data_IF_477681753972
#
_entry.id   IF_477681753972
#
_cell.length_a   1.000
_cell.length_b   1.000
_cell.length_c   1.000
_cell.angle_alpha   90.00
_cell.angle_beta   90.00
_cell.angle_gamma   90.00
#
_symmetry.space_group_name_H-M   'P 1'
#
loop_
_entity.id
_entity.type
_entity.pdbx_description
1 polymer ?
#
# COMPACT_ATOMS: atom_id res chain seq x y z
N UNK A 1 17.81 -82.25 -35.19
CA UNK A 1 18.27 -81.22 -35.96
C UNK A 1 18.23 -79.52 -35.90
N UNK A 2 19.18 -79.42 -34.93
CA UNK A 2 19.71 -77.71 -34.39
C UNK A 2 18.01 -76.78 -33.66
N UNK A 3 18.27 -75.69 -32.84
CA UNK A 3 19.30 -74.91 -32.83
C UNK A 3 18.85 -74.61 -31.42
N UNK A 4 20.11 -74.00 -30.51
CA UNK A 4 19.97 -73.34 -28.97
C UNK A 4 19.70 -72.16 -29.90
N UNK A 5 19.10 -71.02 -29.48
CA UNK A 5 19.28 -69.47 -29.47
C UNK A 5 18.65 -69.03 -28.11
N UNK A 6 19.66 -69.01 -26.72
CA UNK A 6 20.10 -67.66 -25.77
C UNK A 6 19.18 -66.43 -26.07
N UNK A 7 18.81 -65.52 -25.72
CA UNK A 7 18.56 -64.03 -24.85
C UNK A 7 18.11 -63.45 -23.70
N UNK A 8 18.96 -62.73 -23.35
CA UNK A 8 18.99 -62.31 -22.12
C UNK A 8 18.10 -61.56 -21.18
N UNK A 9 18.08 -61.51 -19.63
CA UNK A 9 16.96 -60.41 -18.82
C UNK A 9 17.50 -59.10 -18.99
N UNK A 10 16.32 -58.29 -19.24
CA UNK A 10 16.25 -56.84 -19.76
C UNK A 10 16.44 -56.42 -17.75
N UNK A 11 17.51 -55.34 -18.02
CA UNK A 11 17.47 -54.55 -16.68
C UNK A 11 16.35 -53.42 -16.22
N UNK A 12 15.42 -53.63 -15.30
CA UNK A 12 14.94 -52.65 -14.80
C UNK A 12 15.34 -52.01 -14.27
N UNK A 13 15.24 -50.71 -14.93
CA UNK A 13 15.95 -49.34 -14.29
C UNK A 13 14.88 -48.29 -13.57
N UNK A 14 15.13 -48.18 -12.14
CA UNK A 14 14.02 -47.54 -11.61
C UNK A 14 14.78 -46.17 -11.63
N UNK A 15 13.42 -45.15 -12.42
CA UNK A 15 13.79 -43.69 -12.61
C UNK A 15 13.31 -43.39 -11.25
N UNK A 16 13.49 -42.90 -9.96
CA UNK A 16 12.97 -42.17 -8.69
C UNK A 16 12.89 -40.40 -8.99
N UNK A 17 11.42 -40.23 -9.38
CA UNK A 17 11.49 -38.69 -9.79
C UNK A 17 11.04 -38.17 -8.36
N UNK A 18 12.47 -36.96 -7.86
CA UNK A 18 11.78 -35.94 -7.16
C UNK A 18 10.79 -34.92 -7.24
N UNK A 19 9.49 -35.25 -6.53
CA UNK A 19 8.26 -34.08 -6.50
C UNK A 19 9.05 -33.03 -5.96
N UNK A 20 9.24 -31.83 -6.20
CA UNK A 20 9.74 -30.81 -5.49
C UNK A 20 8.21 -30.03 -5.46
N UNK A 21 7.95 -30.23 -4.14
CA UNK A 21 6.61 -29.21 -3.86
C UNK A 21 7.14 -27.74 -3.53
N UNK A 22 6.60 -27.41 -4.25
CA UNK A 22 6.50 -25.75 -4.19
C UNK A 22 5.10 -25.43 -2.77
N UNK A 23 5.76 -25.06 -1.76
CA UNK A 23 5.30 -24.41 -0.72
C UNK A 23 5.16 -22.97 -0.96
N UNK A 24 3.62 -23.26 -1.71
CA UNK A 24 3.36 -21.17 -2.02
C UNK A 24 2.45 -20.43 -0.70
N UNK A 25 4.05 -19.84 0.05
CA UNK A 25 3.12 -19.14 1.50
C UNK A 25 2.18 -18.08 0.53
N UNK A 26 0.65 -18.26 1.03
CA UNK A 26 -0.22 -17.55 1.02
C UNK A 26 0.17 -16.52 1.90
N UNK A 27 0.73 -15.14 1.09
CA UNK A 27 0.80 -14.58 2.13
C UNK A 27 -0.82 -13.53 2.73
N UNK A 28 -1.29 -13.99 3.79
CA UNK A 28 -2.30 -13.33 4.49
C UNK A 28 -2.33 -11.84 4.07
N UNK A 29 -3.33 -11.64 3.44
CA UNK A 29 -3.72 -10.47 2.91
C UNK A 29 -4.32 -10.06 3.90
N UNK A 30 -3.69 -9.24 5.16
CA UNK A 30 -4.40 -8.35 6.18
C UNK A 30 -5.45 -7.66 5.71
N UNK A 31 -6.72 -8.25 6.09
CA UNK A 31 -7.94 -7.74 5.82
C UNK A 31 -8.11 -6.01 6.41
N UNK A 32 -7.75 -4.94 5.50
CA UNK A 32 -7.93 -3.93 5.59
C UNK A 32 -8.91 -3.37 6.25
N UNK A 33 -9.12 -3.07 8.04
CA UNK A 33 -10.58 -2.69 8.40
C UNK A 33 -10.22 -1.51 9.00
N UNK A 34 -10.55 -0.55 7.69
CA UNK A 34 -10.76 0.46 8.01
C UNK A 34 -11.24 1.43 7.22
N UNK A 35 -12.09 2.49 6.91
CA UNK A 35 -12.46 3.16 6.26
C UNK A 35 -12.26 4.64 6.34
N UNK A 36 -11.58 5.31 4.75
CA UNK A 36 -11.58 6.82 4.87
C UNK A 36 -12.48 7.81 3.88
N UNK A 37 -12.99 8.49 4.76
CA UNK A 37 -14.03 9.60 4.16
C UNK A 37 -12.94 10.54 4.01
N UNK A 38 -13.18 11.15 2.48
CA UNK A 38 -12.34 12.22 2.21
C UNK A 38 -13.24 12.94 1.68
N UNK A 39 -13.29 14.72 1.95
CA UNK A 39 -13.90 15.71 2.08
C UNK A 39 -13.09 16.96 1.20
N UNK A 40 -13.08 17.27 0.03
CA UNK A 40 -11.92 18.13 -0.29
C UNK A 40 -12.14 19.79 0.53
N UNK A 41 -11.89 20.41 0.95
CA UNK A 41 -11.79 21.37 1.76
C UNK A 41 -11.35 22.54 1.18
N UNK A 42 -10.09 22.66 1.10
CA UNK A 42 -9.07 24.12 0.50
C UNK A 42 -8.45 23.73 -0.47
N UNK A 43 -8.38 24.83 -1.54
CA UNK A 43 -7.08 24.90 -2.58
C UNK A 43 -6.15 25.48 -1.78
N UNK A 44 -5.21 26.29 -2.32
CA UNK A 44 -4.15 27.42 -2.39
C UNK A 44 -2.95 26.75 -2.90
N UNK A 45 -1.89 27.74 -2.42
CA UNK A 45 -0.51 27.99 -2.77
C UNK A 45 0.63 28.40 -1.74
N UNK A 46 1.46 27.75 -1.05
CA UNK A 46 2.39 28.14 -0.07
C UNK A 46 3.82 28.37 -0.64
N UNK A 47 4.82 29.24 0.03
CA UNK A 47 5.88 29.38 -0.28
C UNK A 47 6.91 28.62 0.97
N UNK A 48 7.42 27.51 0.30
CA UNK A 48 8.42 27.05 1.24
C UNK A 48 9.72 27.20 2.07
N UNK A 49 10.57 26.57 2.73
CA UNK A 49 11.75 27.30 3.47
C UNK A 49 12.47 27.75 2.17
N UNK A 50 12.65 26.94 1.51
CA UNK A 50 13.45 26.59 0.11
C UNK A 50 13.29 27.89 -0.82
N UNK A 51 12.42 28.58 -0.49
CA UNK A 51 11.44 29.40 -1.58
C UNK A 51 10.58 28.99 -2.82
N UNK A 52 11.07 27.63 -2.76
CA UNK A 52 9.91 27.42 -4.03
C UNK A 52 8.07 27.33 -3.51
N UNK A 53 7.94 27.58 -4.57
CA UNK A 53 6.91 27.27 -4.32
C UNK A 53 6.02 26.34 -4.58
N UNK A 54 5.03 25.85 -3.88
CA UNK A 54 4.06 24.48 -3.82
C UNK A 54 2.60 25.07 -3.57
N UNK A 55 1.87 24.61 -4.63
CA UNK A 55 0.20 24.34 -4.71
C UNK A 55 -0.15 23.28 -3.51
N UNK A 56 -1.70 23.39 -3.10
CA UNK A 56 -1.91 22.90 -1.67
C UNK A 56 -3.42 22.46 -2.07
N UNK A 57 -3.82 21.30 -1.49
CA UNK A 57 -5.02 20.79 -1.40
C UNK A 57 -5.14 20.41 -0.22
N UNK A 58 -6.55 20.56 0.62
CA UNK A 58 -6.33 19.90 1.72
C UNK A 58 -8.19 18.85 1.43
N UNK A 59 -8.08 18.12 2.66
CA UNK A 59 -9.26 17.37 2.91
C UNK A 59 -9.58 17.39 4.40
N UNK A 60 -10.88 17.25 4.42
CA UNK A 60 -11.00 16.94 5.65
C UNK A 60 -11.56 15.57 6.26
N UNK A 61 -10.79 14.85 6.68
CA UNK A 61 -10.99 13.22 7.06
C UNK A 61 -12.08 13.00 8.24
N UNK A 62 -12.62 11.40 7.80
CA UNK A 62 -13.02 11.16 8.96
C UNK A 62 -12.16 8.98 8.78
N UNK A 63 -11.57 8.80 9.48
CA UNK A 63 -10.65 7.78 9.79
C UNK A 63 -11.76 6.89 10.37
N UNK A 64 -12.01 5.81 10.18
CA UNK A 64 -12.94 4.69 11.00
C UNK A 64 -11.84 3.07 11.10
N UNK A 65 -11.63 3.03 11.90
CA UNK A 65 -10.74 1.73 12.17
C UNK A 65 -11.61 0.91 12.86
N UNK A 66 -11.91 -0.03 12.22
CA UNK A 66 -12.99 -1.15 13.13
C UNK A 66 -12.12 -2.93 13.25
N UNK A 67 -10.41 -2.31 13.65
CA UNK A 67 -9.28 -3.68 13.39
C UNK A 67 -8.52 -3.30 14.65
N UNK A 68 -7.09 -3.93 14.26
CA UNK A 68 -6.31 -3.33 15.27
C UNK A 68 -5.60 -2.25 14.99
N UNK A 69 -5.03 -1.34 15.93
CA UNK A 69 -4.51 -0.26 16.25
C UNK A 69 -4.01 0.35 14.70
N UNK A 70 -3.77 1.20 14.38
CA UNK A 70 -3.00 1.72 13.30
C UNK A 70 -1.69 2.28 13.72
N UNK A 71 -0.68 2.41 13.05
CA UNK A 71 0.45 3.08 13.27
C UNK A 71 0.87 4.05 12.57
N UNK A 72 0.20 5.22 12.24
CA UNK A 72 0.39 6.55 11.63
C UNK A 72 1.54 7.07 11.98
N UNK A 73 2.66 6.74 11.95
CA UNK A 73 4.37 7.36 11.80
C UNK A 73 4.50 7.76 10.36
N UNK A 74 5.69 8.26 10.55
CA UNK A 74 6.84 8.44 8.94
C UNK A 74 7.21 6.37 8.79
N UNK A 75 7.56 5.90 9.79
CA UNK A 75 8.34 4.16 9.85
C UNK A 75 6.91 3.39 9.40
N UNK A 76 5.66 3.75 9.70
CA UNK A 76 4.29 2.87 9.50
C UNK A 76 3.83 2.99 8.72
N UNK A 77 2.42 3.51 8.65
CA UNK A 77 1.57 3.89 8.19
C UNK A 77 1.45 6.00 7.57
N UNK A 78 0.59 5.76 6.50
CA UNK A 78 1.16 7.64 6.25
C UNK A 78 -0.21 7.40 5.20
N UNK A 79 -0.62 9.05 5.37
CA UNK A 79 -1.59 9.37 4.30
C UNK A 79 -1.12 9.37 2.32
N UNK A 80 -1.95 9.12 1.65
CA UNK A 80 -1.44 9.71 0.65
C UNK A 80 -2.46 9.91 -0.56
N UNK A 81 -2.59 11.30 -1.25
CA UNK A 81 -3.99 11.69 -1.97
C UNK A 81 -3.41 10.92 -2.94
N UNK A 82 -4.64 10.12 -4.32
CA UNK A 82 -4.46 10.22 -5.40
C UNK A 82 -5.49 10.90 -6.42
N UNK A 83 -4.83 10.93 -7.43
CA UNK A 83 -6.12 11.69 -8.34
C UNK A 83 -6.67 10.25 -9.46
N UNK A 84 -7.49 10.04 -9.79
CA UNK A 84 -7.83 9.17 -10.84
C UNK A 84 -7.06 8.72 -12.28
N UNK A 85 -6.33 8.94 -12.39
CA UNK A 85 -5.10 8.49 -13.19
C UNK A 85 -3.87 7.76 -12.60
N UNK A 86 -4.08 7.79 -11.09
CA UNK A 86 -3.54 7.01 -9.83
C UNK A 86 -2.26 8.05 -9.65
N UNK A 87 -1.50 9.21 -10.42
CA UNK A 87 -0.80 10.34 -9.68
C UNK A 87 -1.40 10.34 -7.85
N UNK A 88 0.11 10.20 -7.58
CA UNK A 88 0.26 10.50 -6.03
C UNK A 88 0.63 11.60 -5.31
N UNK A 89 0.04 11.80 -4.42
CA UNK A 89 1.25 13.11 -3.53
C UNK A 89 0.96 13.19 -1.75
N UNK A 90 2.27 13.28 -1.60
CA UNK A 90 2.68 13.09 -0.48
C UNK A 90 1.92 14.31 0.96
N UNK A 91 1.69 13.59 2.05
CA UNK A 91 0.74 14.12 2.87
C UNK A 91 2.59 14.77 3.04
N UNK A 92 1.58 16.49 3.37
CA UNK A 92 2.66 17.78 3.71
C UNK A 92 2.25 18.09 5.23
N UNK A 93 0.91 18.42 5.84
CA UNK A 93 0.60 18.72 7.05
C UNK A 93 -0.86 17.80 7.45
N UNK A 94 -0.29 17.18 8.88
CA UNK A 94 -1.67 16.23 9.16
C UNK A 94 -2.10 16.27 10.44
N UNK A 95 -2.99 16.99 11.14
CA UNK A 95 -3.73 17.30 12.65
C UNK A 95 -3.63 16.14 13.44
N UNK A 96 -2.63 16.45 14.66
CA UNK A 96 -2.40 15.26 15.49
C UNK A 96 -3.14 14.22 15.81
N UNK A 97 -4.99 14.19 15.80
CA UNK A 97 -5.39 13.19 15.59
C UNK A 97 -5.68 11.87 15.17
N UNK A 98 -5.06 12.24 13.67
CA UNK A 98 -5.05 11.35 12.61
C UNK A 98 -3.61 10.69 13.04
N UNK A 99 -2.80 11.26 13.92
CA UNK A 99 -0.95 10.69 13.81
C UNK A 99 -1.32 9.64 15.19
N UNK A 100 -0.08 8.94 14.88
CA UNK A 100 0.49 8.31 16.02
C UNK A 100 -0.29 6.83 16.44
N UNK A 101 -0.41 6.41 17.55
CA UNK A 101 -1.70 5.00 17.56
C UNK A 101 -2.75 5.51 17.70
N UNK A 102 -3.61 4.99 16.90
CA UNK A 102 -5.02 5.06 15.74
C UNK A 102 -5.86 3.43 16.27
N UNK A 103 -6.37 3.72 17.68
CA UNK A 103 -6.98 2.65 18.21
C UNK A 103 -8.22 2.43 16.88
N UNK A 104 -9.06 1.52 18.11
CA UNK A 104 -10.28 0.69 16.95
C UNK A 104 -11.58 2.22 17.46
N UNK A 105 -12.10 2.86 16.18
CA UNK A 105 -13.10 4.14 16.80
C UNK A 105 -13.08 5.17 15.40
N UNK A 106 -13.69 6.50 15.63
CA UNK A 106 -13.31 7.11 14.72
C UNK A 106 -12.61 8.57 14.80
N UNK A 107 -11.72 8.65 14.12
CA UNK A 107 -10.81 9.87 14.30
C UNK A 107 -11.53 11.13 12.84
N UNK A 108 -10.97 12.48 13.44
CA UNK A 108 -11.72 13.37 12.55
C UNK A 108 -10.60 14.09 12.48
N UNK A 109 -10.13 14.65 10.91
CA UNK A 109 -9.21 15.87 10.95
C UNK A 109 -8.96 16.11 10.37
N UNK A 110 -8.15 17.83 9.61
CA UNK A 110 -7.47 18.16 8.12
C UNK A 110 -6.33 17.51 7.99
N UNK A 111 -5.97 17.31 6.96
CA UNK A 111 -4.99 16.75 6.01
C UNK A 111 -4.73 17.63 4.83
N UNK A 112 -3.28 18.13 5.04
CA UNK A 112 -2.69 19.10 3.91
C UNK A 112 -1.88 17.82 3.05
N UNK A 113 -1.91 18.15 1.67
CA UNK A 113 -1.22 17.89 0.70
C UNK A 113 -0.45 18.74 -0.15
N UNK A 114 0.63 18.60 -0.92
CA UNK A 114 1.80 19.57 -1.83
C UNK A 114 2.14 18.94 -2.84
N UNK A 115 2.15 19.74 -3.44
CA UNK A 115 3.07 19.44 -5.22
C UNK A 115 4.01 21.01 -5.77
N UNK A 116 4.98 20.83 -6.44
CA UNK A 116 5.57 21.91 -6.96
C UNK A 116 4.58 22.16 -7.92
N UNK A 117 3.58 21.17 -8.58
CA UNK A 117 2.70 21.34 -9.71
C UNK A 117 1.12 22.12 -9.26
N UNK A 118 0.56 22.39 -9.92
CA UNK A 118 -0.78 21.96 -9.64
C UNK A 118 -1.66 20.60 -10.19
N UNK A 119 -0.78 20.00 -10.12
CA UNK A 119 -1.61 18.53 -10.20
C UNK A 119 -2.29 17.64 -9.07
N UNK A 120 -1.79 18.43 -7.68
CA UNK A 120 -2.10 18.02 -6.64
C UNK A 120 -4.01 18.55 -6.39
N UNK A 121 -4.39 19.63 -7.21
CA UNK A 121 -5.89 20.10 -7.18
C UNK A 121 -6.58 19.08 -7.89
N UNK A 122 -5.91 18.35 -8.77
CA UNK A 122 -6.48 16.77 -8.77
C UNK A 122 -7.00 16.07 -7.96
N UNK A 123 -6.25 15.48 -7.08
CA UNK A 123 -6.58 14.43 -6.15
C UNK A 123 -7.85 14.16 -5.75
N UNK A 124 -8.48 13.55 -5.59
CA UNK A 124 -9.70 12.99 -5.53
C UNK A 124 -10.03 12.10 -4.71
N UNK A 125 -9.11 11.05 -3.89
CA UNK A 125 -9.23 10.37 -2.42
C UNK A 125 -8.10 10.06 -2.22
N UNK A 126 -7.97 9.88 -0.72
CA UNK A 126 -7.15 9.43 0.49
C UNK A 126 -7.05 8.53 0.42
N UNK A 127 -6.13 7.59 0.86
CA UNK A 127 -5.44 6.13 1.16
C UNK A 127 -4.28 6.34 2.66
N UNK A 128 -4.22 5.29 2.63
CA UNK A 128 -3.03 4.88 3.94
C UNK A 128 -1.86 4.01 2.69
N UNK A 129 -0.62 4.07 3.12
CA UNK A 129 0.12 3.76 2.32
C UNK A 129 1.39 3.51 3.04
N UNK A 130 1.99 2.79 2.89
CA UNK A 130 3.29 2.08 3.65
C UNK A 130 4.40 2.58 3.02
N UNK A 131 4.19 3.53 1.37
CA UNK A 131 5.05 4.00 0.71
C UNK A 131 5.00 5.74 1.27
N UNK A 132 6.00 6.20 2.68
CA UNK A 132 5.80 7.39 3.36
C UNK A 132 6.99 8.16 2.77
N UNK A 133 7.88 8.28 1.51
CA UNK A 133 8.45 8.65 0.79
C UNK A 133 7.65 10.30 0.59
N UNK A 134 8.65 11.35 1.24
CA UNK A 134 7.85 12.46 0.92
C UNK A 134 8.71 12.95 -0.47
#
# INVERSE_FOLDING_TARGET
>A
MNEQMNKRPHRFVFTTALLFISLHAASAHSQKNYIIEAFPAREGTAIAADGQKKYIKSFDLVLINEGHPLLMTESGQCYRAYDENGNSFAEWRVQPELLGHIDEGVETGEITFASGSRAVYRATFVRLSTDCAK
#
